data_IF_090088902034
#
_entry.id   IF_090088902034
#
_cell.length_a   1.000
_cell.length_b   1.000
_cell.length_c   1.000
_cell.angle_alpha   90.00
_cell.angle_beta   90.00
_cell.angle_gamma   90.00
#
_symmetry.space_group_name_H-M   'P 1'
#
loop_
_entity.id
_entity.type
_entity.pdbx_description
1 polymer ?
#
# COMPACT_ATOMS: atom_id res chain seq x y z
N UNK A 1 -14.10 2.23 11.64
CA UNK A 1 -12.19 1.70 11.62
C UNK A 1 -11.66 2.55 11.49
N UNK A 2 -10.07 2.79 11.50
CA UNK A 2 -9.49 3.45 10.88
C UNK A 2 -8.22 3.01 10.54
N UNK A 3 -8.29 1.40 10.38
CA UNK A 3 -6.92 0.76 10.56
C UNK A 3 -7.47 0.10 9.21
N UNK A 4 -6.32 -0.50 8.62
CA UNK A 4 -6.78 -1.58 7.69
C UNK A 4 -6.03 -2.52 7.50
N UNK A 5 -6.06 -3.47 7.21
CA UNK A 5 -5.63 -5.08 7.30
C UNK A 5 -4.65 -5.12 6.08
N UNK A 6 -3.24 -4.89 6.29
CA UNK A 6 -1.84 -5.10 5.56
C UNK A 6 -1.44 -6.55 4.87
N UNK A 7 -2.14 -7.44 5.28
CA UNK A 7 -1.73 -8.70 5.56
C UNK A 7 -0.56 -9.07 6.30
N UNK A 8 -0.11 -10.65 6.70
CA UNK A 8 0.48 -11.26 7.31
C UNK A 8 2.08 -10.54 6.91
N UNK A 9 2.77 -10.41 5.39
CA UNK A 9 3.97 -10.26 4.92
C UNK A 9 4.18 -9.25 5.75
N UNK A 10 3.71 -7.97 5.89
CA UNK A 10 3.11 -6.49 6.45
C UNK A 10 3.09 -6.23 8.00
N UNK A 11 2.94 -7.55 8.48
CA UNK A 11 2.73 -7.72 9.99
C UNK A 11 3.70 -7.20 11.15
N UNK A 12 4.20 -6.17 12.22
CA UNK A 12 4.88 -5.93 12.86
C UNK A 12 4.46 -7.03 14.08
N UNK A 13 5.66 -6.50 15.29
CA UNK A 13 4.92 -7.70 16.35
C UNK A 13 4.33 -6.93 17.41
N UNK A 14 3.86 -6.03 17.44
CA UNK A 14 3.19 -5.00 18.28
C UNK A 14 1.42 -5.08 18.22
N UNK A 15 0.98 -4.80 19.13
CA UNK A 15 -0.49 -5.54 19.45
C UNK A 15 -0.81 -4.09 20.17
N UNK A 16 -2.04 -3.46 19.91
CA UNK A 16 -2.74 -2.41 20.56
C UNK A 16 -3.74 -2.73 20.85
N UNK A 17 -4.54 -3.27 21.93
CA UNK A 17 -5.88 -3.30 21.89
C UNK A 17 -6.56 -4.26 21.11
N UNK A 18 -7.03 -3.66 19.79
CA UNK A 18 -8.20 -4.41 19.38
C UNK A 18 -7.00 -4.85 17.97
N UNK A 19 -5.97 -3.65 18.09
CA UNK A 19 -5.39 -3.69 16.98
C UNK A 19 -4.29 -4.39 16.97
N UNK A 20 -4.09 -5.21 15.29
CA UNK A 20 -2.55 -6.45 15.32
C UNK A 20 -1.66 -5.97 14.24
N UNK A 21 -0.55 -6.45 14.47
CA UNK A 21 0.18 -5.70 13.67
C UNK A 21 0.41 -5.33 12.74
N UNK A 22 -0.51 -6.39 11.63
CA UNK A 22 -1.08 -6.38 10.40
C UNK A 22 -2.08 -4.86 10.22
N UNK A 23 -2.61 -4.71 11.51
CA UNK A 23 -3.90 -3.48 11.49
C UNK A 23 -2.80 -1.98 10.96
N UNK A 24 -2.84 -1.27 9.72
CA UNK A 24 -2.42 -0.17 9.85
C UNK A 24 -3.39 1.12 9.25
N UNK A 25 -3.19 2.14 10.12
CA UNK A 25 -3.97 3.59 9.07
C UNK A 25 -3.36 3.78 7.91
N UNK A 26 -4.30 4.31 7.31
CA UNK A 26 -4.19 4.48 5.98
C UNK A 26 -3.77 5.98 5.81
N UNK A 27 -2.58 6.10 5.34
CA UNK A 27 -1.96 7.84 4.96
C UNK A 27 -2.67 7.89 3.80
N UNK A 28 -2.50 9.39 3.86
CA UNK A 28 -2.90 10.36 3.19
C UNK A 28 -1.92 10.20 1.70
N UNK A 29 -2.64 10.38 0.43
CA UNK A 29 -1.81 10.15 -0.84
C UNK A 29 -0.78 11.11 -1.18
N UNK A 30 0.09 11.38 0.03
CA UNK A 30 1.09 12.63 -0.76
C UNK A 30 2.04 12.29 -1.12
N UNK A 31 2.38 11.87 -2.05
CA UNK A 31 3.36 10.84 -2.39
C UNK A 31 4.36 11.43 -3.23
N UNK A 32 3.96 12.69 -3.38
CA UNK A 32 5.57 13.20 -4.47
C UNK A 32 7.11 13.18 -3.45
N UNK A 33 6.84 13.57 -2.54
CA UNK A 33 8.06 13.69 -1.64
C UNK A 33 8.66 12.11 -1.17
N UNK A 34 7.88 11.32 -1.15
CA UNK A 34 8.27 10.17 -0.71
C UNK A 34 9.20 8.87 -1.68
N UNK A 35 10.60 8.83 -0.43
CA UNK A 35 11.66 7.77 -1.37
C UNK A 35 11.48 6.48 -1.00
N UNK A 36 10.37 5.72 0.11
CA UNK A 36 10.53 4.83 0.23
C UNK A 36 8.88 4.54 0.84
N UNK A 37 7.54 4.11 0.38
CA UNK A 37 6.81 3.07 0.50
C UNK A 37 6.83 2.01 1.71
N UNK A 38 5.47 1.59 2.43
CA UNK A 38 4.81 0.91 3.56
C UNK A 38 5.21 1.58 4.48
N UNK A 39 4.66 0.92 5.77
CA UNK A 39 4.96 1.66 7.11
C UNK A 39 6.39 1.20 7.56
N UNK A 40 6.98 0.24 7.15
CA UNK A 40 8.82 -0.22 7.22
C UNK A 40 9.09 0.02 6.65
N UNK A 41 8.13 0.80 5.16
CA UNK A 41 9.79 1.55 4.23
C UNK A 41 10.09 0.42 3.22
N UNK A 42 10.10 -1.18 3.40
CA UNK A 42 10.48 -1.71 2.24
C UNK A 42 10.36 -1.61 0.77
N UNK A 43 9.64 -0.91 -0.25
CA UNK A 43 9.08 -0.52 -0.86
C UNK A 43 9.88 0.61 -1.13
N UNK A 44 10.51 0.47 -2.90
CA UNK A 44 11.25 1.36 -3.15
C UNK A 44 10.30 1.86 -4.46
N UNK A 45 9.64 1.54 -4.39
CA UNK A 45 8.44 2.12 -5.98
C UNK A 45 6.83 1.95 -5.85
N UNK A 46 6.25 2.92 -6.27
CA UNK A 46 4.71 2.47 -6.36
C UNK A 46 4.44 1.17 -6.60
N UNK A 47 5.17 0.49 -7.55
CA UNK A 47 4.65 -0.56 -8.22
C UNK A 47 4.85 -2.02 -6.93
N UNK A 48 6.27 -1.89 -6.44
CA UNK A 48 6.74 -2.31 -5.23
C UNK A 48 5.48 -2.46 -4.14
N UNK A 49 5.65 -0.96 -4.16
CA UNK A 49 4.12 -1.04 -2.22
C UNK A 49 2.83 -1.83 -3.06
N UNK A 50 2.53 -1.64 -4.46
CA UNK A 50 1.10 -1.65 -4.71
C UNK A 50 0.69 -3.52 -4.24
N UNK A 51 1.64 -4.13 -4.64
CA UNK A 51 2.06 -5.40 -5.12
C UNK A 51 2.65 -6.34 -3.19
N UNK A 52 2.51 -5.49 -2.64
CA UNK A 52 2.88 -5.63 -1.08
C UNK A 52 2.10 -5.66 -0.67
N UNK A 53 0.63 -5.28 -0.99
CA UNK A 53 -0.20 -4.95 -0.09
C UNK A 53 -1.14 -6.03 -0.54
N UNK A 54 -1.25 -6.68 0.74
CA UNK A 54 -2.71 -8.14 0.98
C UNK A 54 -3.70 -7.60 1.70
N UNK A 55 -4.66 -8.54 2.10
CA UNK A 55 -5.48 -8.64 3.30
C UNK A 55 -6.90 -8.13 2.85
N UNK A 56 -7.22 -6.51 3.11
CA UNK A 56 -8.35 -5.68 2.55
C UNK A 56 -7.95 -5.59 0.94
N UNK A 57 -6.76 -5.37 1.06
CA UNK A 57 -6.51 -4.43 -0.09
C UNK A 57 -6.25 -5.42 -1.59
N UNK A 58 -6.07 -6.77 -1.04
CA UNK A 58 -5.98 -7.96 -1.81
C UNK A 58 -7.17 -7.71 -3.15
N UNK A 59 -8.22 -7.62 -3.19
CA UNK A 59 -8.82 -7.32 -4.43
C UNK A 59 -8.32 -5.62 -5.32
N UNK A 60 -7.78 -4.65 -4.84
CA UNK A 60 -7.70 -3.69 -5.78
C UNK A 60 -5.95 -4.13 -6.09
N UNK A 61 -5.20 -4.77 -5.28
CA UNK A 61 -4.08 -5.59 -6.12
C UNK A 61 -4.23 -6.14 -6.93
N UNK A 62 -5.65 -7.59 -7.23
CA UNK A 62 -5.55 -7.82 -8.32
C UNK A 62 -6.26 -6.96 -9.45
N UNK A 63 -6.92 -6.35 -8.96
CA UNK A 63 -7.31 -4.69 -10.55
C UNK A 63 -5.93 -4.36 -10.96
N UNK A 64 -5.24 -3.90 -10.28
CA UNK A 64 -3.68 -3.70 -10.80
C UNK A 64 -3.04 -4.29 -11.35
N UNK A 65 -2.87 -5.88 -11.05
CA UNK A 65 -1.78 -6.24 -11.88
C UNK A 65 -3.01 -7.02 -12.91
N UNK A 66 -3.83 -6.81 -13.22
CA UNK A 66 -4.53 -7.07 -14.99
C UNK A 66 -4.74 -5.77 -15.49
N UNK A 67 -4.45 -4.93 -14.84
CA UNK A 67 -4.34 -3.67 -16.29
C UNK A 67 -3.25 -3.86 -17.14
N UNK A 68 -3.36 -3.02 -18.10
CA UNK A 68 -2.59 -2.87 -19.35
C UNK A 68 -1.30 -2.20 -18.44
N UNK A 69 -0.11 -1.82 -19.43
CA UNK A 69 0.95 -1.35 -18.99
C UNK A 69 0.90 -0.08 -19.37
N UNK A 70 -0.13 0.34 -20.36
CA UNK A 70 -0.67 2.22 -20.08
C UNK A 70 -0.94 2.54 -18.90
N UNK A 71 -2.14 1.57 -18.77
CA UNK A 71 -3.47 1.85 -17.42
C UNK A 71 -2.17 2.48 -15.87
N UNK A 72 -1.55 1.39 -15.97
CA UNK A 72 -0.18 1.91 -14.82
C UNK A 72 0.13 3.07 -15.13
N UNK A 73 0.64 2.79 -16.11
CA UNK A 73 1.58 4.16 -16.29
C UNK A 73 0.73 5.52 -15.92
N UNK A 74 -0.55 5.52 -16.74
CA UNK A 74 -1.45 6.85 -16.26
C UNK A 74 -1.73 6.93 -14.73
N UNK A 75 -1.53 6.06 -14.29
CA UNK A 75 -2.08 6.07 -13.07
C UNK A 75 -0.66 5.98 -11.91
N UNK A 76 0.39 6.01 -12.32
CA UNK A 76 1.74 6.65 -12.04
C UNK A 76 1.60 7.88 -12.37
N UNK A 77 1.47 8.87 -13.41
CA UNK A 77 1.30 9.79 -13.30
C UNK A 77 0.72 10.47 -12.71
N UNK A 78 -0.82 10.09 -12.88
CA UNK A 78 -1.57 10.98 -11.28
C UNK A 78 -1.11 10.54 -9.79
N UNK A 79 -0.74 9.41 -9.53
CA UNK A 79 0.01 9.85 -8.40
C UNK A 79 1.18 10.52 -8.13
N UNK A 80 1.95 10.85 -9.25
CA UNK A 80 2.72 11.86 -9.05
C UNK A 80 2.21 13.27 -9.24
N UNK A 81 1.29 13.52 -9.09
CA UNK A 81 0.59 14.81 -8.95
C UNK A 81 0.33 15.08 -7.62
N UNK A 82 -0.12 13.91 -6.70
CA UNK A 82 -0.22 14.31 -5.62
C UNK A 82 0.50 14.59 -4.08
#
# INVERSE_FOLDING_TARGET
>A
MLLHDMGEALRDGFTQFEATGQDWRTAPLGLRSRSRYLHDGRAATLDEAIRAHDGEAQGSVTRYTSQSAFDREALFAFLGTL
#
